data_IF_701147093166
#
_entry.id   IF_701147093166
#
_cell.length_a   1.000
_cell.length_b   1.000
_cell.length_c   1.000
_cell.angle_alpha   90.00
_cell.angle_beta   90.00
_cell.angle_gamma   90.00
#
_symmetry.space_group_name_H-M   'P 1'
#
loop_
_entity.id
_entity.type
_entity.pdbx_description
1 polymer ?
#
# COMPACT_ATOMS: atom_id res chain seq x y z
N UNK A 1 9.09 -29.64 -12.48
CA UNK A 1 7.14 -29.65 -11.88
C UNK A 1 7.58 -27.78 -11.58
N UNK A 2 6.19 -26.98 -11.81
CA UNK A 2 6.26 -25.93 -11.27
C UNK A 2 5.09 -26.30 -10.27
N UNK A 3 5.86 -25.08 -8.99
CA UNK A 3 4.25 -25.32 -8.38
C UNK A 3 3.82 -23.70 -8.39
N UNK A 4 2.59 -23.40 -8.37
CA UNK A 4 2.34 -21.93 -8.35
C UNK A 4 2.66 -20.77 -7.09
N UNK A 5 2.95 -20.13 -7.58
CA UNK A 5 3.22 -18.52 -6.54
C UNK A 5 1.99 -18.56 -5.71
N UNK A 6 1.85 -17.04 -5.17
CA UNK A 6 0.97 -16.72 -4.77
C UNK A 6 0.13 -15.81 -5.62
N UNK A 7 -1.10 -16.30 -5.46
CA UNK A 7 -1.85 -15.90 -6.18
C UNK A 7 -2.30 -14.20 -6.00
N UNK A 8 -3.09 -13.28 -7.16
CA UNK A 8 -3.16 -12.35 -7.27
C UNK A 8 -3.52 -11.59 -6.03
N UNK A 9 -3.00 -10.34 -5.89
CA UNK A 9 -3.98 -9.23 -4.59
C UNK A 9 -4.53 -8.53 -4.75
N UNK A 10 -6.02 -9.02 -4.89
CA UNK A 10 -7.30 -8.60 -5.58
C UNK A 10 -8.10 -7.74 -4.19
N UNK A 11 -8.09 -6.49 -4.24
CA UNK A 11 -8.87 -5.76 -2.64
C UNK A 11 -10.45 -5.81 -3.49
N UNK A 12 -10.90 -5.64 -2.14
CA UNK A 12 -12.66 -5.76 -2.31
C UNK A 12 -13.00 -3.96 -2.69
N UNK A 13 -13.68 -3.98 -3.43
CA UNK A 13 -14.17 -3.10 -3.83
C UNK A 13 -15.13 -1.59 -2.61
N UNK A 14 -15.62 -2.26 -1.49
CA UNK A 14 -16.04 -1.41 -0.65
C UNK A 14 -15.17 -1.24 0.30
N UNK A 15 -13.89 -1.97 1.06
CA UNK A 15 -12.96 -1.81 1.44
C UNK A 15 -12.11 -0.92 1.16
N UNK A 16 -11.81 -0.97 -0.21
CA UNK A 16 -11.17 -0.20 -0.81
C UNK A 16 -11.62 1.27 -0.81
N UNK A 17 -12.60 1.85 -1.31
CA UNK A 17 -13.60 2.86 -1.04
C UNK A 17 -14.03 3.56 0.36
N UNK A 18 -13.76 2.66 1.34
CA UNK A 18 -14.09 2.65 2.68
C UNK A 18 -12.52 4.01 3.11
N UNK A 19 -11.63 2.75 2.91
CA UNK A 19 -10.11 3.44 2.89
C UNK A 19 -9.40 4.58 2.37
N UNK A 20 -10.32 5.03 0.76
CA UNK A 20 -9.98 5.94 0.24
C UNK A 20 -10.80 7.45 1.09
N UNK A 21 -12.17 6.75 1.59
CA UNK A 21 -12.79 8.17 2.04
C UNK A 21 -12.49 8.88 3.53
N UNK A 22 -11.66 7.84 4.38
CA UNK A 22 -10.73 7.82 5.29
C UNK A 22 -9.45 8.56 5.41
N UNK A 23 -8.42 8.31 4.22
CA UNK A 23 -7.52 8.70 3.71
C UNK A 23 -7.74 10.00 3.62
N UNK A 24 -8.78 10.85 2.96
CA UNK A 24 -9.16 12.07 2.51
C UNK A 24 -9.29 13.03 4.32
N UNK A 25 -9.42 12.28 5.31
CA UNK A 25 -9.52 13.18 6.76
C UNK A 25 -8.14 13.49 7.09
N UNK A 26 -7.11 12.80 6.42
CA UNK A 26 -5.94 12.63 7.14
C UNK A 26 -5.11 13.78 6.39
N UNK A 27 -4.61 14.96 7.61
CA UNK A 27 -3.89 16.16 6.97
C UNK A 27 -2.44 16.16 5.92
N UNK A 28 -1.73 14.91 6.46
CA UNK A 28 -0.60 14.37 6.08
C UNK A 28 -0.89 13.47 4.50
N UNK A 29 -2.25 13.16 4.05
CA UNK A 29 -2.77 12.51 2.79
C UNK A 29 -3.22 13.86 1.80
N UNK A 30 -2.33 14.12 1.08
CA UNK A 30 -2.36 15.13 -0.30
C UNK A 30 -2.70 14.23 -1.14
N UNK A 31 -3.15 13.90 -1.35
CA UNK A 31 -3.53 13.14 -2.98
C UNK A 31 -3.90 11.26 -2.71
N UNK A 32 -4.70 10.50 -2.77
CA UNK A 32 -5.10 9.48 -3.12
C UNK A 32 -5.39 9.16 -4.67
N UNK A 33 -4.55 7.98 -5.12
CA UNK A 33 -5.02 7.66 -6.62
C UNK A 33 -4.97 6.18 -6.84
N UNK A 34 -5.74 6.14 -7.92
CA UNK A 34 -5.57 4.64 -8.28
C UNK A 34 -4.30 4.19 -8.73
N UNK A 35 -3.66 2.88 -8.78
CA UNK A 35 -2.53 2.37 -9.60
C UNK A 35 -2.71 1.63 -10.20
N UNK A 36 -2.07 1.62 -11.41
CA UNK A 36 -1.89 0.49 -12.02
C UNK A 36 -1.57 -0.76 -11.86
N UNK A 37 -1.50 -2.36 -11.55
CA UNK A 37 -1.76 -3.49 -11.07
C UNK A 37 0.27 -3.52 -10.79
N UNK A 38 0.53 -4.17 -10.17
CA UNK A 38 2.11 -4.76 -10.12
C UNK A 38 1.85 -5.89 -9.76
N UNK A 39 3.42 -6.55 -10.78
CA UNK A 39 3.70 -7.82 -11.06
C UNK A 39 4.58 -7.97 -9.71
N UNK A 40 4.43 -7.99 -9.03
CA UNK A 40 5.45 -8.44 -7.28
C UNK A 40 4.54 -9.67 -6.91
N UNK A 41 4.47 -10.82 -6.04
CA UNK A 41 4.48 -11.11 -5.45
C UNK A 41 3.81 -11.05 -3.78
N UNK A 42 2.89 -11.03 -3.72
CA UNK A 42 2.57 -10.17 -2.39
C UNK A 42 1.33 -11.98 -1.76
N UNK A 43 1.88 -12.15 -0.63
CA UNK A 43 1.33 -13.19 0.14
C UNK A 43 0.04 -12.72 1.08
N UNK A 44 0.10 -11.40 0.99
CA UNK A 44 -1.49 -10.57 1.49
C UNK A 44 -2.90 -11.20 0.88
N UNK A 45 -2.63 -11.87 -0.49
CA UNK A 45 -3.34 -12.14 -1.41
C UNK A 45 -4.47 -13.17 -0.60
N UNK A 46 -3.57 -14.30 0.27
CA UNK A 46 -4.27 -15.38 0.62
C UNK A 46 -5.30 -14.95 1.82
N UNK A 47 -5.08 -13.75 3.02
CA UNK A 47 -6.00 -13.11 3.72
C UNK A 47 -7.24 -12.62 2.93
N UNK A 48 -7.22 -11.83 1.49
CA UNK A 48 -8.11 -11.09 0.73
C UNK A 48 -9.07 -12.70 -0.01
N UNK A 49 -8.80 -13.82 0.13
CA UNK A 49 -9.62 -14.56 -0.54
C UNK A 49 -10.69 -15.13 1.05
N UNK A 50 -10.08 -14.97 2.36
CA UNK A 50 -10.93 -15.29 3.25
C UNK A 50 -11.29 -14.47 4.11
N UNK A 51 -11.97 -12.91 3.99
CA UNK A 51 -12.36 -12.04 4.59
C UNK A 51 -12.11 -10.66 3.39
N UNK A 52 -12.75 -9.79 3.48
CA UNK A 52 -13.45 -8.61 3.20
C UNK A 52 -11.89 -7.91 3.39
N UNK A 53 -11.33 -7.00 2.83
CA UNK A 53 -10.18 -6.41 2.63
C UNK A 53 -9.51 -5.39 1.86
N UNK A 54 -8.64 -4.87 2.31
CA UNK A 54 -7.60 -3.96 1.48
C UNK A 54 -6.54 -3.80 1.19
N UNK A 55 -5.75 -3.92 0.49
CA UNK A 55 -4.27 -3.84 0.51
C UNK A 55 -3.94 -2.03 -0.49
N UNK A 56 -3.18 -1.58 0.18
CA UNK A 56 -3.07 0.32 0.05
C UNK A 56 -1.11 0.11 0.41
N UNK A 57 -1.00 1.27 -0.90
CA UNK A 57 0.58 1.57 -0.61
C UNK A 57 0.25 3.03 -0.39
N UNK A 58 1.59 3.39 0.81
CA UNK A 58 1.74 5.10 1.01
C UNK A 58 3.36 5.25 0.29
N UNK A 59 2.91 6.55 -0.07
CA UNK A 59 4.56 7.23 -0.92
C UNK A 59 5.07 7.29 -0.16
N UNK A 60 6.39 6.98 -0.19
CA UNK A 60 7.55 7.46 0.61
C UNK A 60 8.70 7.24 -0.59
N UNK A 61 8.69 8.31 -1.49
CA UNK A 61 9.53 9.11 -2.12
C UNK A 61 10.02 9.82 -1.31
N UNK A 62 11.63 10.48 -0.98
CA UNK A 62 11.75 11.03 0.23
C UNK A 62 12.41 12.55 -1.02
N UNK A 63 11.69 13.41 -0.47
CA UNK A 63 12.09 15.20 -1.45
C UNK A 63 12.98 15.15 -1.24
N UNK A 64 14.33 14.84 -1.19
CA UNK A 64 15.78 15.21 -0.94
C UNK A 64 16.46 14.69 -1.42
N UNK A 65 16.19 13.62 -2.55
CA UNK A 65 16.99 12.95 -3.64
C UNK A 65 15.81 12.79 -4.54
N UNK A 66 16.75 13.25 -5.13
CA UNK A 66 16.31 12.39 -7.43
C UNK A 66 16.74 11.29 -7.44
N UNK A 67 17.41 10.29 -7.00
CA UNK A 67 17.49 8.95 -7.19
C UNK A 67 16.63 8.36 -6.12
N UNK A 68 16.23 7.53 -6.49
CA UNK A 68 15.71 5.92 -6.06
C UNK A 68 15.76 5.23 -6.40
N UNK A 69 16.05 4.32 -5.56
CA UNK A 69 16.14 2.99 -5.55
C UNK A 69 14.92 1.74 -5.37
N UNK A 70 14.61 0.86 -6.13
CA UNK A 70 13.44 -0.06 -5.68
C UNK A 70 13.79 -1.28 -4.43
N UNK A 71 12.46 -1.71 -4.30
CA UNK A 71 12.27 -2.50 -2.96
C UNK A 71 13.70 -3.67 -3.59
N UNK A 72 14.02 -4.18 -2.70
CA UNK A 72 15.18 -5.31 -2.80
C UNK A 72 16.76 -4.90 -3.13
N UNK A 73 17.09 -3.36 -3.01
CA UNK A 73 18.14 -2.91 -4.15
C UNK A 73 18.81 -2.64 -2.90
N UNK A 74 20.03 -3.15 -2.77
CA UNK A 74 20.89 -2.19 -1.15
C UNK A 74 21.28 -1.05 -1.25
N UNK A 75 20.77 -0.02 -2.03
CA UNK A 75 20.58 1.60 -1.94
C UNK A 75 19.02 1.84 -1.52
N UNK A 76 18.17 0.69 -1.17
CA UNK A 76 16.49 1.21 -0.92
C UNK A 76 16.66 2.60 0.16
N UNK A 77 16.00 3.28 0.09
CA UNK A 77 15.80 4.07 1.41
C UNK A 77 14.20 5.14 0.93
N UNK A 78 14.28 5.45 1.92
CA UNK A 78 12.44 6.21 1.75
C UNK A 78 12.34 7.28 2.83
N UNK A 79 11.54 7.99 2.81
CA UNK A 79 11.15 9.19 3.75
C UNK A 79 10.30 8.59 4.97
N UNK A 80 10.73 8.36 6.11
CA UNK A 80 10.25 7.55 6.90
C UNK A 80 9.23 8.57 7.68
N UNK A 81 8.64 9.65 7.10
CA UNK A 81 7.80 10.12 7.32
C UNK A 81 6.28 9.24 6.75
N UNK A 82 6.58 8.42 5.56
CA UNK A 82 5.62 7.83 5.02
C UNK A 82 4.96 6.58 5.97
N UNK A 83 5.90 6.02 7.32
CA UNK A 83 5.43 5.51 8.34
C UNK A 83 4.15 6.18 9.52
N UNK A 84 4.81 7.47 9.67
CA UNK A 84 3.45 8.04 10.41
C UNK A 84 2.05 8.08 9.48
N UNK A 85 2.25 8.34 8.24
CA UNK A 85 1.19 8.39 7.26
C UNK A 85 0.24 6.58 7.00
N UNK A 86 1.18 6.01 6.81
CA UNK A 86 0.79 4.81 6.84
C UNK A 86 -0.21 4.31 8.22
N UNK A 87 0.45 5.18 9.09
CA UNK A 87 -0.03 4.29 10.87
C UNK A 87 -1.12 5.15 11.13
N UNK A 88 -1.31 6.51 10.72
CA UNK A 88 -2.49 7.45 10.56
C UNK A 88 -3.40 6.52 9.86
N UNK A 89 -3.76 6.43 8.71
CA UNK A 89 -4.56 6.35 7.45
C UNK A 89 -4.37 4.25 7.87
N UNK A 90 -4.36 3.66 8.72
CA UNK A 90 -4.80 2.21 9.31
C UNK A 90 -5.68 2.19 10.48
N UNK A 91 -4.92 3.65 11.31
CA UNK A 91 -5.37 3.78 12.65
C UNK A 91 -7.47 4.00 11.89
N UNK A 92 -6.75 5.10 11.64
CA UNK A 92 -8.54 5.78 11.11
C UNK A 92 -9.40 4.86 10.61
N UNK A 93 -9.44 4.10 9.92
CA UNK A 93 -9.92 3.09 8.98
C UNK A 93 -10.71 2.22 10.17
N UNK A 94 -9.64 1.58 11.34
CA UNK A 94 -10.22 0.87 12.17
C UNK A 94 -11.13 1.19 13.08
N UNK A 95 -11.33 2.53 13.25
CA UNK A 95 -12.11 2.81 14.15
C UNK A 95 -13.56 2.86 13.23
#
# INVERSE_FOLDING_TARGET
KYDDGYPPVVNHEKETELLVQVAASIDEVNHVKEMDPKMGGEDFAYYLQKVPGTFFFTGAKSPKTTETYPHHHPKFDFDEKAMLIAAKTLGSVSL
#
